data_IF_746108927839
#
_entry.id   IF_746108927839
#
_cell.length_a   1.000
_cell.length_b   1.000
_cell.length_c   1.000
_cell.angle_alpha   90.00
_cell.angle_beta   90.00
_cell.angle_gamma   90.00
#
_symmetry.space_group_name_H-M   'P 1'
#
loop_
_entity.id
_entity.type
_entity.pdbx_description
1 polymer ?
#
# COMPACT_ATOMS: atom_id res chain seq x y z
N UNK A 1 1.28 -30.00 -14.98
CA UNK A 1 2.53 -30.05 -15.56
C UNK A 1 3.08 -28.73 -16.88
N UNK A 2 2.54 -27.05 -16.58
CA UNK A 2 2.66 -25.71 -17.08
C UNK A 2 3.30 -24.86 -16.52
N UNK A 3 3.96 -25.09 -15.50
CA UNK A 3 4.11 -23.79 -14.25
C UNK A 3 5.62 -23.78 -14.12
N UNK A 4 6.61 -23.81 -15.07
CA UNK A 4 7.77 -23.59 -15.01
C UNK A 4 8.25 -22.53 -16.12
N UNK A 5 7.54 -22.54 -16.92
CA UNK A 5 7.77 -21.55 -18.69
C UNK A 5 7.27 -19.98 -18.68
N UNK A 6 6.90 -19.36 -17.49
CA UNK A 6 6.35 -18.03 -16.87
C UNK A 6 7.70 -17.10 -17.14
N UNK A 7 7.92 -16.61 -18.25
CA UNK A 7 9.33 -16.14 -18.76
C UNK A 7 8.78 -14.63 -18.69
N UNK A 8 10.20 -13.71 -19.22
CA UNK A 8 9.90 -12.06 -19.39
C UNK A 8 9.48 -11.84 -20.05
N UNK A 9 9.63 -13.14 -21.54
CA UNK A 9 9.19 -12.80 -22.21
C UNK A 9 7.61 -13.43 -23.00
N UNK A 10 7.30 -14.03 -22.13
CA UNK A 10 6.08 -14.52 -21.79
C UNK A 10 4.97 -13.30 -21.34
N UNK A 11 5.42 -12.51 -20.35
CA UNK A 11 4.71 -11.62 -19.29
C UNK A 11 4.67 -10.63 -20.59
N UNK A 12 5.98 -10.19 -20.68
CA UNK A 12 5.57 -8.57 -21.75
C UNK A 12 4.85 -9.24 -23.18
N UNK A 13 4.79 -10.66 -23.72
CA UNK A 13 3.53 -10.54 -24.64
C UNK A 13 2.13 -10.72 -24.12
N UNK A 14 2.48 -11.03 -22.66
CA UNK A 14 1.14 -11.26 -22.25
C UNK A 14 0.49 -9.42 -22.08
N UNK A 15 1.85 -8.98 -21.14
CA UNK A 15 1.02 -7.40 -20.95
C UNK A 15 0.88 -6.75 -22.02
N UNK A 16 1.25 -6.60 -23.35
CA UNK A 16 1.32 -6.03 -24.49
C UNK A 16 -0.12 -6.47 -24.85
N UNK A 17 -0.56 -7.35 -25.23
CA UNK A 17 -2.16 -8.15 -25.51
C UNK A 17 -2.69 -7.74 -24.89
N UNK A 18 -2.86 -7.11 -23.49
CA UNK A 18 -3.59 -6.99 -22.28
C UNK A 18 -3.97 -5.08 -22.49
N UNK A 19 -2.56 -4.77 -23.13
CA UNK A 19 -3.02 -2.98 -23.08
C UNK A 19 -3.41 -2.87 -24.37
N UNK A 20 -3.37 -3.45 -25.39
CA UNK A 20 -3.94 -3.60 -26.75
C UNK A 20 -5.28 -3.77 -26.90
N UNK A 21 -5.70 -5.01 -25.61
CA UNK A 21 -7.51 -4.94 -25.87
C UNK A 21 -8.44 -4.36 -24.76
N UNK A 22 -7.98 -2.85 -24.60
CA UNK A 22 -8.55 -2.04 -23.30
C UNK A 22 -9.45 -1.23 -24.55
N UNK A 23 -10.05 -1.53 -25.31
CA UNK A 23 -11.22 -0.89 -25.89
C UNK A 23 -12.80 -0.49 -24.64
N UNK A 24 -12.84 0.48 -24.48
CA UNK A 24 -14.19 0.92 -23.89
C UNK A 24 -14.93 0.31 -23.75
N UNK A 25 -15.72 -0.92 -22.62
CA UNK A 25 -17.13 -0.86 -22.34
C UNK A 25 -17.36 -0.54 -21.15
N UNK A 26 -18.02 0.21 -20.56
CA UNK A 26 -18.85 -0.06 -18.95
C UNK A 26 -19.59 -0.55 -18.50
N UNK A 27 -19.63 -1.67 -17.60
CA UNK A 27 -20.75 -2.40 -17.11
C UNK A 27 -20.39 -2.96 -15.56
N UNK A 28 -21.14 -2.15 -14.16
CA UNK A 28 -21.60 -2.76 -13.40
C UNK A 28 -20.61 -3.70 -12.46
N UNK A 29 -20.63 -2.91 -11.23
CA UNK A 29 -20.14 -2.74 -10.27
C UNK A 29 -20.69 -3.85 -9.16
N UNK A 30 -20.34 -5.14 -8.56
CA UNK A 30 -20.56 -4.94 -6.77
C UNK A 30 -19.59 -6.37 -6.44
N UNK A 31 -19.33 -5.96 -4.95
CA UNK A 31 -18.64 -6.88 -4.12
C UNK A 31 -17.19 -6.80 -4.07
N UNK A 32 -16.71 -5.61 -3.09
CA UNK A 32 -15.34 -5.62 -2.22
C UNK A 32 -15.53 -6.01 -0.72
N UNK A 33 -14.36 -6.47 0.13
CA UNK A 33 -14.10 -6.37 0.94
C UNK A 33 -12.91 -6.24 1.22
N UNK A 34 -12.54 -4.75 1.86
CA UNK A 34 -10.97 -4.08 2.12
C UNK A 34 -10.33 -4.86 3.15
N UNK A 35 -9.39 -4.75 3.52
CA UNK A 35 -8.40 -5.36 4.63
C UNK A 35 -8.34 -4.20 5.71
N UNK A 36 -9.39 -4.41 6.86
CA UNK A 36 -8.82 -3.37 8.10
C UNK A 36 -8.00 -3.31 8.75
N UNK A 37 -7.48 -2.01 8.71
CA UNK A 37 -5.92 -1.74 9.66
C UNK A 37 -6.49 -1.08 10.81
N UNK A 38 -6.43 -1.80 11.75
CA UNK A 38 -6.72 -1.35 12.95
C UNK A 38 -5.61 -0.43 13.85
N UNK A 39 -5.55 0.81 14.02
CA UNK A 39 -4.72 1.70 14.39
C UNK A 39 -5.35 2.22 16.24
N UNK A 40 -4.59 2.13 17.37
CA UNK A 40 -4.91 2.44 18.43
C UNK A 40 -4.38 3.60 19.00
N UNK A 41 -4.97 4.75 19.29
CA UNK A 41 -4.40 5.99 19.61
C UNK A 41 -5.11 6.20 20.98
N UNK A 42 -3.92 6.38 21.97
CA UNK A 42 -4.34 7.17 23.01
C UNK A 42 -4.59 8.90 23.30
N UNK A 43 -5.81 8.96 23.75
CA UNK A 43 -6.48 10.06 23.79
C UNK A 43 -6.30 10.01 25.41
N UNK A 44 -6.04 11.44 26.24
CA UNK A 44 -6.36 11.69 27.38
C UNK A 44 -7.46 11.75 27.66
N UNK A 45 -7.89 11.52 28.86
CA UNK A 45 -9.20 11.39 29.52
C UNK A 45 -9.98 12.69 29.73
N UNK A 46 -9.20 13.47 29.79
CA UNK A 46 -9.29 15.00 29.92
C UNK A 46 -9.92 15.25 29.21
N UNK A 47 -9.29 15.33 27.58
CA UNK A 47 -9.55 15.93 26.40
C UNK A 47 -10.71 15.19 26.04
N UNK A 48 -11.00 13.81 26.06
CA UNK A 48 -12.19 13.36 25.49
C UNK A 48 -13.43 13.77 26.48
N UNK A 49 -13.52 14.39 27.57
CA UNK A 49 -14.69 14.69 28.57
C UNK A 49 -14.79 15.78 28.42
N UNK A 50 -13.50 16.56 27.74
CA UNK A 50 -13.96 18.21 27.49
C UNK A 50 -15.01 18.21 26.14
N UNK A 51 -14.28 17.30 24.74
CA UNK A 51 -14.80 17.42 23.76
C UNK A 51 -16.45 16.63 23.77
N UNK A 52 -16.70 15.66 24.67
CA UNK A 52 -18.03 15.46 25.26
C UNK A 52 -19.04 16.48 25.95
N UNK A 53 -18.67 17.44 26.45
CA UNK A 53 -19.08 18.57 26.99
C UNK A 53 -19.27 19.74 26.15
N UNK A 54 -18.48 20.23 24.98
CA UNK A 54 -17.87 20.71 24.69
C UNK A 54 -17.54 22.18 25.25
N UNK A 55 -16.79 21.92 25.66
CA UNK A 55 -15.75 22.49 26.57
C UNK A 55 -14.19 22.93 25.92
N UNK A 56 -13.47 22.47 24.84
CA UNK A 56 -12.70 22.65 24.00
C UNK A 56 -12.41 23.74 22.57
N UNK A 57 -11.70 24.58 23.49
CA UNK A 57 -11.20 25.62 22.18
C UNK A 57 -9.72 24.80 21.60
N UNK A 58 -9.60 24.27 20.88
CA UNK A 58 -8.82 23.93 19.87
C UNK A 58 -7.19 25.10 19.88
N UNK A 59 -6.48 24.51 21.18
CA UNK A 59 -5.41 25.60 21.28
C UNK A 59 -4.37 24.42 20.74
N UNK A 60 -3.57 24.54 19.77
CA UNK A 60 -2.24 23.85 19.04
C UNK A 60 -1.47 24.70 19.93
N UNK A 61 -0.47 23.69 20.51
CA UNK A 61 0.97 24.30 21.25
C UNK A 61 2.08 23.99 20.71
N UNK A 62 2.26 25.31 19.55
CA UNK A 62 3.33 25.62 19.31
C UNK A 62 4.14 26.46 20.04
N UNK A 63 5.34 26.20 20.88
CA UNK A 63 5.74 26.98 21.30
C UNK A 63 6.96 28.26 21.03
N UNK A 64 6.54 29.22 21.02
CA UNK A 64 7.38 30.46 20.25
C UNK A 64 7.03 31.70 21.14
N UNK A 65 8.18 32.11 22.37
CA UNK A 65 8.14 33.34 22.80
C UNK A 65 7.95 34.73 21.15
N UNK A 66 7.42 35.29 21.48
CA UNK A 66 7.96 37.15 21.68
C UNK A 66 6.57 38.16 21.74
N UNK A 67 7.61 39.02 22.58
CA UNK A 67 6.27 40.05 23.53
C UNK A 67 6.18 41.05 22.33
N UNK A 68 5.23 41.98 23.15
CA UNK A 68 4.92 43.00 23.06
C UNK A 68 3.96 44.06 22.14
N UNK A 69 2.77 44.75 22.70
CA UNK A 69 2.30 46.02 23.06
C UNK A 69 1.22 45.97 22.30
N UNK A 70 -0.03 46.42 23.10
CA UNK A 70 -1.13 47.09 23.39
C UNK A 70 -1.57 47.95 21.81
N UNK A 71 -3.24 48.24 21.82
CA UNK A 71 -3.77 49.11 22.34
C UNK A 71 -5.35 48.74 22.30
N UNK A 72 -6.08 48.96 23.20
CA UNK A 72 -7.77 48.96 23.42
C UNK A 72 -8.33 49.74 22.27
N UNK A 73 -9.89 48.74 22.11
CA UNK A 73 -10.65 49.48 21.27
C UNK A 73 -12.06 48.57 22.00
N UNK A 74 -13.18 49.43 22.74
CA UNK A 74 -13.98 48.30 23.05
C UNK A 74 -15.06 48.53 22.23
N UNK A 75 -15.77 47.48 21.84
CA UNK A 75 -16.76 47.04 21.25
C UNK A 75 -17.85 46.11 21.73
N UNK A 76 -18.36 46.52 22.73
CA UNK A 76 -19.74 45.45 23.12
C UNK A 76 -20.37 45.42 22.27
N UNK A 77 -20.72 43.60 22.02
CA UNK A 77 -21.54 42.88 21.61
C UNK A 77 -21.99 41.51 22.15
N UNK A 78 -22.89 41.59 22.79
CA UNK A 78 -23.53 40.57 23.91
C UNK A 78 -24.16 39.24 22.96
N UNK A 79 -23.44 38.55 22.58
CA UNK A 79 -23.73 37.58 21.88
C UNK A 79 -24.17 36.07 23.27
N UNK A 80 -25.39 35.60 23.51
CA UNK A 80 -26.13 34.36 23.88
C UNK A 80 -24.94 33.24 23.80
N UNK A 81 -24.51 32.53 24.74
CA UNK A 81 -23.83 31.47 24.57
C UNK A 81 -24.60 30.22 24.24
N UNK A 82 -25.00 30.33 23.20
CA UNK A 82 -25.77 28.44 22.52
C UNK A 82 -24.58 27.41 22.94
N UNK A 83 -24.77 27.07 24.24
CA UNK A 83 -23.86 25.96 24.56
C UNK A 83 -23.95 24.85 23.37
N UNK A 84 -22.89 24.91 22.47
CA UNK A 84 -22.43 23.90 22.42
C UNK A 84 -22.65 22.28 22.67
N UNK A 85 -23.96 21.56 22.13
CA UNK A 85 -24.09 20.28 22.35
C UNK A 85 -22.20 19.34 22.24
N UNK A 86 -22.39 18.89 23.49
CA UNK A 86 -21.15 18.10 23.24
C UNK A 86 -20.87 16.72 22.24
N UNK A 87 -19.90 16.47 21.81
CA UNK A 87 -19.72 15.38 20.38
C UNK A 87 -20.12 13.89 21.11
N UNK A 88 -20.42 13.30 20.34
CA UNK A 88 -20.79 11.78 20.43
C UNK A 88 -19.64 11.32 20.49
N UNK A 89 -19.47 9.66 21.41
CA UNK A 89 -18.39 8.99 20.61
C UNK A 89 -18.12 8.72 19.41
N UNK A 90 -18.84 8.48 18.76
CA UNK A 90 -18.98 8.26 17.35
C UNK A 90 -17.79 9.79 16.34
N UNK A 91 -18.12 10.94 17.12
CA UNK A 91 -18.06 11.90 16.27
C UNK A 91 -16.64 12.55 17.38
N UNK A 92 -16.01 12.03 18.21
CA UNK A 92 -14.47 12.13 18.69
C UNK A 92 -13.80 11.19 18.33
N UNK A 93 -15.06 9.74 17.98
CA UNK A 93 -13.60 9.19 17.77
C UNK A 93 -13.62 9.34 16.00
N UNK A 94 -14.12 9.77 15.26
CA UNK A 94 -14.06 10.38 13.82
C UNK A 94 -12.99 11.05 13.40
N UNK A 95 -13.40 12.48 14.29
CA UNK A 95 -12.47 13.48 14.10
C UNK A 95 -11.18 13.31 15.07
N UNK A 96 -10.62 12.93 15.89
CA UNK A 96 -9.50 12.29 16.56
C UNK A 96 -8.85 11.27 15.40
N UNK A 97 -9.10 10.14 14.95
CA UNK A 97 -8.87 9.54 13.66
C UNK A 97 -8.20 10.31 12.96
N UNK A 98 -9.48 11.33 12.06
CA UNK A 98 -9.38 12.39 10.69
C UNK A 98 -7.66 13.16 11.38
N UNK A 99 -7.84 13.51 12.24
CA UNK A 99 -6.95 14.33 12.58
C UNK A 99 -5.65 13.79 12.90
N UNK A 100 -5.16 12.34 12.98
CA UNK A 100 -4.09 12.04 12.98
C UNK A 100 -3.38 11.56 11.98
N UNK A 101 -4.46 11.00 10.99
CA UNK A 101 -4.25 10.44 9.45
C UNK A 101 -5.08 11.16 8.69
N UNK A 102 -5.32 12.21 8.51
CA UNK A 102 -5.73 12.88 7.40
C UNK A 102 -7.11 12.49 6.71
N UNK A 103 -7.54 11.43 6.85
CA UNK A 103 -8.83 10.94 6.39
C UNK A 103 -9.94 10.22 7.03
N UNK A 104 -11.15 10.17 7.01
CA UNK A 104 -12.17 9.28 7.84
C UNK A 104 -11.73 8.23 8.17
N UNK A 105 -11.77 7.20 8.99
CA UNK A 105 -11.83 6.06 8.94
C UNK A 105 -13.25 5.30 8.76
N UNK A 106 -13.38 4.42 8.42
CA UNK A 106 -14.20 3.47 7.63
C UNK A 106 -15.36 2.91 9.41
N UNK A 107 -14.73 2.78 10.21
CA UNK A 107 -14.95 2.36 11.33
C UNK A 107 -14.46 2.83 12.68
N UNK A 108 -14.75 3.69 13.48
CA UNK A 108 -13.76 3.59 14.84
C UNK A 108 -14.59 3.68 16.25
N UNK A 109 -14.05 3.30 17.26
CA UNK A 109 -14.79 3.27 18.64
C UNK A 109 -13.68 4.14 19.56
N UNK A 110 -14.14 4.28 20.78
CA UNK A 110 -13.23 4.81 21.96
C UNK A 110 -14.10 3.67 23.03
N UNK A 111 -12.94 3.56 23.80
CA UNK A 111 -12.87 2.76 25.02
C UNK A 111 -12.05 3.40 26.17
N UNK A 112 -12.75 3.05 27.72
CA UNK A 112 -11.76 3.33 28.51
C UNK A 112 -10.25 2.13 28.43
N UNK A 113 -9.20 3.01 28.32
CA UNK A 113 -8.03 2.05 28.13
C UNK A 113 -7.67 1.29 29.80
N UNK A 114 -7.69 -0.23 29.46
CA UNK A 114 -7.93 -0.68 30.62
C UNK A 114 -6.83 -1.30 31.81
N UNK A 115 -5.78 -0.67 31.45
CA UNK A 115 -4.48 -0.59 32.22
C UNK A 115 -3.83 0.85 32.46
N UNK A 116 -4.73 1.57 31.92
CA UNK A 116 -4.22 3.12 31.83
C UNK A 116 -5.47 3.98 32.11
N UNK A 117 -6.26 4.27 33.59
CA UNK A 117 -7.32 4.98 33.20
C UNK A 117 -7.54 6.53 33.26
N UNK A 118 -6.22 6.84 32.64
CA UNK A 118 -6.45 8.58 32.27
C UNK A 118 -6.03 8.04 30.94
N UNK A 119 -5.95 7.32 30.47
CA UNK A 119 -6.13 7.39 28.96
C UNK A 119 -7.70 6.39 28.08
N UNK A 120 -8.00 7.05 27.16
CA UNK A 120 -9.11 6.33 26.65
C UNK A 120 -8.37 5.76 25.22
N UNK A 121 -8.66 4.72 24.57
CA UNK A 121 -8.50 3.95 23.48
C UNK A 121 -9.35 4.29 22.53
N UNK A 122 -8.59 4.97 21.61
CA UNK A 122 -9.37 5.32 20.10
C UNK A 122 -8.62 3.90 18.63
N UNK A 123 -10.18 3.42 18.73
CA UNK A 123 -9.70 2.08 17.75
C UNK A 123 -10.00 3.00 16.29
N UNK A 124 -8.91 3.15 15.56
CA UNK A 124 -9.58 3.84 14.21
C UNK A 124 -9.37 2.68 13.02
N UNK A 125 -9.91 2.38 11.96
CA UNK A 125 -10.45 1.39 11.36
C UNK A 125 -10.09 2.15 9.73
N UNK A 126 -9.04 1.62 8.71
CA UNK A 126 -9.14 1.98 7.85
C UNK A 126 -9.10 1.16 6.81
N UNK A 127 -9.32 1.56 5.52
CA UNK A 127 -9.10 0.40 4.36
C UNK A 127 -7.49 0.97 3.78
N UNK A 128 -6.72 -0.32 4.16
CA UNK A 128 -5.54 -0.14 3.31
C UNK A 128 -5.68 -0.82 2.37
N UNK A 129 -5.01 -0.44 1.09
CA UNK A 129 -4.45 -1.87 0.10
C UNK A 129 -3.08 -1.70 -0.01
N UNK A 130 -2.33 -2.50 0.07
CA UNK A 130 -0.89 -2.27 -0.28
C UNK A 130 -0.76 -2.57 -1.74
N UNK A 131 -0.59 -1.77 -2.55
CA UNK A 131 0.04 -1.61 -3.80
C UNK A 131 1.26 -1.28 -4.56
N UNK A 132 1.79 -2.02 -5.40
CA UNK A 132 3.41 -2.15 -5.52
C UNK A 132 4.36 -2.41 -4.32
N UNK A 133 5.55 -3.05 -4.92
CA UNK A 133 6.40 -4.19 -4.36
C UNK A 133 6.00 -5.10 -2.87
N UNK A 134 6.99 -5.71 -3.19
CA UNK A 134 7.32 -6.92 -2.50
C UNK A 134 6.91 -6.64 -1.07
N UNK A 135 6.08 -7.73 -0.22
CA UNK A 135 5.83 -7.19 1.25
C UNK A 135 6.33 -8.32 1.51
N UNK A 136 7.00 -7.71 2.78
CA UNK A 136 7.85 -9.44 3.79
C UNK A 136 7.08 -9.51 5.18
N UNK A 137 6.86 -10.35 5.80
CA UNK A 137 6.88 -10.87 7.43
C UNK A 137 7.91 -9.40 7.77
N UNK A 138 7.31 -8.83 9.14
CA UNK A 138 8.11 -7.89 9.46
C UNK A 138 8.76 -6.64 9.16
N UNK A 139 8.26 -6.85 7.60
CA UNK A 139 8.42 -5.06 6.62
C UNK A 139 7.04 -4.84 6.70
N UNK A 140 6.24 -3.63 8.12
CA UNK A 140 4.99 -2.80 7.50
C UNK A 140 5.71 -2.24 6.90
N UNK A 141 5.95 -2.39 5.78
CA UNK A 141 4.53 -1.31 4.34
C UNK A 141 3.27 -0.19 4.32
N UNK A 142 2.61 -1.00 5.23
CA UNK A 142 1.49 -0.61 5.12
C UNK A 142 1.24 0.00 6.34
N UNK A 143 2.49 0.57 7.17
CA UNK A 143 2.15 1.90 8.01
C UNK A 143 1.95 3.03 7.66
N UNK A 144 0.37 3.86 8.19
CA UNK A 144 0.09 5.01 8.00
C UNK A 144 0.90 5.95 8.00
N UNK A 145 1.46 6.27 6.50
CA UNK A 145 2.05 7.59 6.52
C UNK A 145 1.54 8.60 7.97
N UNK A 146 3.19 8.71 9.14
CA UNK A 146 2.31 9.70 10.21
C UNK A 146 1.85 10.90 9.70
N UNK A 147 0.97 11.43 9.57
CA UNK A 147 0.53 13.15 9.53
C UNK A 147 0.54 12.92 7.86
N UNK A 148 -0.41 13.89 7.67
CA UNK A 148 -0.90 14.24 6.34
C UNK A 148 -0.76 13.50 4.88
N UNK A 149 -2.00 13.20 4.88
CA UNK A 149 -2.32 11.96 3.70
C UNK A 149 -2.84 13.38 2.55
N UNK A 150 -1.89 13.38 1.97
CA UNK A 150 -1.67 14.15 0.71
C UNK A 150 -2.92 13.26 -0.44
N UNK A 151 -4.01 13.42 -0.69
CA UNK A 151 -4.65 12.91 -2.15
C UNK A 151 -4.19 13.53 -3.33
N UNK A 152 -4.31 12.45 -3.99
CA UNK A 152 -4.02 12.92 -5.82
C UNK A 152 -2.44 11.90 -5.64
N UNK A 153 -1.88 12.56 -7.10
CA UNK A 153 -0.69 12.16 -7.47
C UNK A 153 0.61 12.35 -6.77
N UNK A 154 0.78 13.06 -5.27
CA UNK A 154 1.52 13.38 -4.70
C UNK A 154 1.88 12.04 -3.44
N UNK A 155 0.56 11.71 -2.96
CA UNK A 155 0.50 10.58 -2.07
C UNK A 155 0.45 9.25 -2.95
N UNK A 156 0.33 9.27 -4.13
CA UNK A 156 0.86 7.76 -4.89
C UNK A 156 2.00 7.69 -5.10
N UNK A 157 2.59 9.24 -5.37
CA UNK A 157 4.07 8.78 -5.79
C UNK A 157 4.83 8.60 -4.12
N UNK A 158 4.68 9.24 -3.53
CA UNK A 158 5.27 8.52 -1.68
C UNK A 158 5.04 6.91 -1.61
N UNK A 159 3.88 6.86 -1.77
CA UNK A 159 3.11 5.25 -1.36
C UNK A 159 4.11 4.93 -2.27
N UNK A 160 4.32 4.86 -3.79
CA UNK A 160 5.48 3.97 -4.64
C UNK A 160 6.70 3.86 -4.09
N UNK A 161 7.03 5.14 -3.71
CA UNK A 161 8.67 5.23 -3.08
C UNK A 161 8.97 4.32 -2.08
N UNK A 162 7.72 4.74 -0.95
CA UNK A 162 7.57 3.90 0.19
C UNK A 162 8.00 2.25 -0.21
N UNK A 163 6.66 1.41 -1.18
CA UNK A 163 6.91 0.84 -1.37
C UNK A 163 8.23 -0.09 -1.79
N UNK A 164 8.87 0.70 -3.14
CA UNK A 164 10.04 0.24 -3.30
C UNK A 164 11.16 0.21 -2.56
N UNK A 165 11.22 0.93 -1.44
CA UNK A 165 11.88 0.98 -0.23
C UNK A 165 12.09 -0.66 0.50
N UNK A 166 10.57 -1.03 0.71
CA UNK A 166 10.11 -2.10 1.41
C UNK A 166 10.60 -3.20 0.85
N UNK A 167 10.94 -3.54 -0.81
CA UNK A 167 11.18 -4.50 -1.74
C UNK A 167 12.18 -4.71 -1.80
N UNK A 168 12.97 -3.53 -1.55
CA UNK A 168 14.79 -4.18 -1.49
C UNK A 168 14.88 -4.93 -0.03
N UNK A 169 14.32 -4.62 0.98
CA UNK A 169 14.32 -6.00 2.28
C UNK A 169 13.81 -7.00 1.56
N UNK A 170 12.54 -6.72 1.69
CA UNK A 170 12.22 -8.20 1.01
C UNK A 170 12.71 -9.25 0.11
N UNK A 171 13.54 -8.68 -1.40
CA UNK A 171 13.95 -9.29 -1.99
C UNK A 171 15.68 -9.89 -1.32
N UNK A 172 16.07 -9.26 -0.18
CA UNK A 172 17.65 -9.80 0.53
C UNK A 172 17.00 -10.78 1.53
N UNK A 173 15.93 -10.40 1.93
CA UNK A 173 15.47 -11.85 2.87
C UNK A 173 15.16 -12.66 2.32
N UNK A 174 14.59 -12.62 1.26
CA UNK A 174 14.13 -13.82 0.43
C UNK A 174 15.40 -14.48 0.34
N UNK A 175 16.48 -13.79 -0.60
CA UNK A 175 17.94 -14.06 -0.99
C UNK A 175 18.55 -15.24 0.28
N UNK A 176 18.28 -14.64 1.66
CA UNK A 176 19.15 -15.39 2.22
C UNK A 176 18.66 -16.56 2.82
N UNK A 177 16.90 -16.61 2.73
CA UNK A 177 16.30 -17.68 3.46
C UNK A 177 16.30 -19.41 2.12
N UNK A 178 16.44 -18.36 1.08
CA UNK A 178 16.83 -19.68 -0.18
C UNK A 178 17.66 -20.03 -0.34
N UNK A 179 19.21 -19.42 -0.20
CA UNK A 179 20.41 -19.97 -0.24
C UNK A 179 20.42 -20.74 1.43
N UNK A 180 19.79 -20.17 2.27
CA UNK A 180 19.72 -21.14 3.40
C UNK A 180 19.08 -22.94 3.54
N UNK A 181 17.90 -22.53 2.40
CA UNK A 181 17.35 -23.87 2.24
C UNK A 181 17.86 -24.43 0.76
N UNK A 182 19.36 -24.29 0.63
CA UNK A 182 19.57 -25.13 -0.98
C UNK A 182 19.45 -24.21 -1.77
N UNK A 183 18.46 -23.37 -2.13
CA UNK A 183 18.02 -23.14 -3.62
C UNK A 183 18.94 -23.12 -4.74
N UNK A 184 18.88 -22.97 -5.94
CA UNK A 184 19.61 -23.15 -7.04
C UNK A 184 20.18 -21.58 -7.29
N UNK A 185 21.94 -21.22 -6.99
CA UNK A 185 22.56 -20.29 -6.92
C UNK A 185 22.03 -19.07 -7.60
N UNK A 186 21.51 -19.43 -9.34
CA UNK A 186 20.76 -18.87 -10.01
C UNK A 186 19.49 -18.20 -9.42
N UNK A 187 18.31 -18.58 -8.23
CA UNK A 187 17.34 -17.92 -7.91
C UNK A 187 18.08 -17.05 -7.10
N UNK A 188 18.82 -17.43 -6.41
CA UNK A 188 19.68 -16.66 -5.10
C UNK A 188 20.32 -15.25 -5.44
N UNK A 189 21.12 -15.42 -6.83
CA UNK A 189 21.59 -14.26 -7.84
C UNK A 189 20.56 -13.14 -7.96
N UNK A 190 19.80 -13.64 -8.46
CA UNK A 190 18.03 -13.06 -9.51
C UNK A 190 17.27 -12.36 -8.11
N UNK A 191 17.79 -12.68 -6.93
CA UNK A 191 16.96 -12.05 -5.99
C UNK A 191 18.12 -10.53 -5.45
N UNK A 192 19.21 -11.18 -5.55
CA UNK A 192 20.11 -9.90 -5.14
C UNK A 192 20.21 -9.19 -6.60
N UNK A 193 20.21 -9.08 -7.47
CA UNK A 193 20.15 -8.83 -8.70
C UNK A 193 18.76 -7.69 -8.40
N UNK A 194 17.49 -8.28 -8.15
CA UNK A 194 16.26 -7.72 -8.05
C UNK A 194 16.04 -6.74 -6.90
N UNK A 195 16.97 -7.10 -5.99
CA UNK A 195 17.00 -6.40 -4.38
C UNK A 195 17.66 -4.59 -4.81
N UNK A 196 18.54 -5.16 -6.33
CA UNK A 196 19.64 -3.75 -6.71
C UNK A 196 18.77 -2.93 -7.48
N UNK A 197 17.74 -3.62 -7.91
CA UNK A 197 16.85 -3.12 -9.43
C UNK A 197 16.05 -2.14 -8.14
N UNK A 198 15.16 -2.93 -7.38
CA UNK A 198 14.44 -2.24 -6.20
C UNK A 198 15.19 -0.53 -5.81
N UNK A 199 16.29 -0.83 -5.40
CA UNK A 199 17.60 0.66 -4.72
C UNK A 199 17.11 1.59 -5.71
N UNK A 200 17.72 1.33 -7.43
CA UNK A 200 17.30 2.17 -8.17
C UNK A 200 15.85 2.83 -8.26
N UNK A 201 14.75 2.18 -7.87
CA UNK A 201 13.01 2.35 -7.90
C UNK A 201 12.64 3.10 -7.00
N UNK A 202 13.58 2.94 -5.85
CA UNK A 202 12.98 3.67 -4.74
C UNK A 202 13.98 5.08 -4.86
N UNK A 203 15.36 5.29 -5.14
CA UNK A 203 15.68 6.32 -5.98
C UNK A 203 15.09 7.21 -6.68
N UNK A 204 14.35 6.47 -7.81
CA UNK A 204 13.93 7.19 -8.66
C UNK A 204 12.55 7.61 -8.90
N UNK A 205 11.73 7.23 -7.82
CA UNK A 205 10.24 7.43 -7.52
C UNK A 205 10.08 8.63 -5.92
N UNK A 206 11.78 8.29 -5.25
CA UNK A 206 11.93 9.69 -4.75
C UNK A 206 12.14 11.18 -4.90
N UNK A 207 13.11 10.67 -6.07
CA UNK A 207 13.42 12.36 -7.17
C UNK A 207 12.38 12.39 -7.40
N UNK A 208 11.00 11.57 -8.36
CA UNK A 208 9.65 12.04 -8.56
C UNK A 208 8.93 12.39 -7.61
N UNK A 209 8.95 11.91 -6.18
CA UNK A 209 8.51 12.58 -5.43
C UNK A 209 8.71 14.32 -5.30
N UNK A 210 10.07 14.51 -4.99
CA UNK A 210 10.60 15.79 -4.81
C UNK A 210 10.07 16.76 -5.96
N UNK A 211 9.22 16.49 -7.08
CA UNK A 211 8.89 17.09 -7.97
C UNK A 211 7.31 17.04 -8.31
N UNK A 212 6.82 16.58 -7.50
CA UNK A 212 5.14 16.58 -6.73
C UNK A 212 4.76 17.18 -5.13
N UNK A 213 5.83 17.34 -4.49
CA UNK A 213 6.36 17.63 -2.93
C UNK A 213 5.50 16.58 -2.42
N UNK A 214 5.98 15.37 -2.79
CA UNK A 214 5.11 14.53 -2.34
C UNK A 214 5.82 14.04 -0.50
N UNK A 215 5.31 13.64 0.17
CA UNK A 215 5.69 13.67 1.52
C UNK A 215 7.22 12.31 1.79
N UNK A 216 8.10 12.97 2.04
CA UNK A 216 8.83 11.67 2.63
C UNK A 216 8.44 10.26 3.11
N UNK A 217 8.05 9.15 3.32
CA UNK A 217 7.42 8.15 4.14
C UNK A 217 8.80 7.61 4.77
N UNK A 218 9.52 7.23 5.83
CA UNK A 218 10.30 6.54 5.94
C UNK A 218 9.94 5.37 6.02
N UNK A 219 10.22 4.07 5.57
CA UNK A 219 10.32 2.73 5.56
C UNK A 219 10.80 1.98 7.06
N UNK A 220 10.17 1.79 7.75
CA UNK A 220 10.43 1.68 9.08
C UNK A 220 10.71 0.08 9.43
N UNK A 221 11.37 -0.57 9.77
CA UNK A 221 11.38 -1.65 9.73
C UNK A 221 11.57 -2.48 11.05
N UNK A 222 10.65 -3.17 11.27
CA UNK A 222 10.81 -3.79 12.62
C UNK A 222 11.10 -5.43 12.60
N UNK A 223 12.91 -5.20 13.22
CA UNK A 223 13.55 -5.90 13.14
C UNK A 223 13.21 -7.23 14.98
N UNK A 224 12.68 -8.19 14.68
CA UNK A 224 12.77 -9.03 15.98
C UNK A 224 14.22 -9.12 16.04
N UNK A 225 14.79 -9.04 17.25
CA UNK A 225 16.53 -9.01 17.18
C UNK A 225 17.14 -10.87 17.00
N UNK A 226 15.93 -11.57 16.86
CA UNK A 226 15.81 -13.15 16.13
C UNK A 226 14.87 -13.09 15.00
N UNK A 227 15.50 -12.68 14.23
CA UNK A 227 14.38 -13.19 13.03
C UNK A 227 14.30 -15.05 12.89
N UNK A 228 12.69 -15.24 12.97
CA UNK A 228 12.44 -16.14 13.31
C UNK A 228 12.66 -17.09 11.66
N UNK A 229 13.13 -18.02 11.71
CA UNK A 229 13.34 -19.07 10.96
C UNK A 229 11.51 -19.79 10.14
N UNK A 230 11.15 -18.67 9.33
CA UNK A 230 10.13 -19.11 8.04
C UNK A 230 10.17 -20.56 7.91
N UNK A 231 9.26 -21.40 7.97
CA UNK A 231 8.90 -22.89 7.38
C UNK A 231 8.53 -22.25 5.33
N UNK A 232 9.16 -23.67 5.14
CA UNK A 232 9.43 -23.34 3.51
C UNK A 232 7.27 -22.69 3.05
N UNK A 233 6.45 -23.68 3.77
CA UNK A 233 5.16 -23.19 3.27
C UNK A 233 4.84 -21.77 3.33
N UNK A 234 5.60 -21.38 4.53
CA UNK A 234 5.41 -19.94 4.91
C UNK A 234 6.21 -19.02 3.60
N UNK A 235 6.98 -18.95 3.19
CA UNK A 235 7.85 -18.78 2.22
C UNK A 235 7.47 -18.36 0.64
N UNK A 236 6.51 -19.94 0.60
CA UNK A 236 5.73 -20.57 -0.34
C UNK A 236 4.81 -19.31 -0.68
N UNK A 237 4.00 -19.49 0.40
CA UNK A 237 2.56 -18.53 0.37
C UNK A 237 2.93 -17.20 0.27
N UNK A 238 3.69 -16.30 0.71
CA UNK A 238 4.11 -15.36 0.36
C UNK A 238 4.67 -15.24 -0.46
N UNK A 239 5.95 -16.06 -1.60
CA UNK A 239 6.07 -15.63 -2.78
C UNK A 239 4.83 -15.41 -3.59
N UNK A 240 3.94 -16.29 -3.28
CA UNK A 240 2.86 -16.47 -4.19
C UNK A 240 1.63 -15.86 -4.43
N UNK A 241 1.68 -15.19 -2.84
CA UNK A 241 1.14 -13.89 -2.82
C UNK A 241 1.82 -12.61 -2.86
N UNK A 242 2.92 -12.10 -3.00
CA UNK A 242 3.39 -10.69 -3.00
C UNK A 242 4.51 -11.18 -3.84
N UNK A 243 4.80 -12.49 -4.65
CA UNK A 243 5.67 -11.99 -6.03
C UNK A 243 4.87 -12.41 -7.41
N UNK A 244 4.02 -13.99 -7.11
CA UNK A 244 3.35 -14.44 -8.04
C UNK A 244 1.64 -13.19 -8.26
N UNK A 245 1.59 -12.80 -7.48
CA UNK A 245 0.39 -11.77 -7.68
C UNK A 245 0.76 -10.24 -7.84
N UNK A 246 1.01 -9.77 -6.53
CA UNK A 246 1.10 -8.20 -6.71
C UNK A 246 2.48 -7.54 -7.46
N UNK A 247 3.79 -8.51 -7.96
CA UNK A 247 4.64 -8.02 -8.65
C UNK A 247 4.24 -8.14 -10.14
N UNK A 248 3.58 -9.14 -10.28
CA UNK A 248 2.29 -9.32 -11.57
C UNK A 248 1.87 -8.10 -11.91
N UNK A 249 1.03 -8.00 -10.60
CA UNK A 249 0.15 -6.82 -11.55
C UNK A 249 0.83 -5.52 -11.42
N UNK A 250 2.02 -5.22 -10.27
CA UNK A 250 3.00 -4.15 -10.57
C UNK A 250 3.42 -3.80 -11.63
N UNK A 251 4.15 -4.86 -12.74
CA UNK A 251 4.67 -5.09 -13.34
C UNK A 251 3.88 -4.90 -14.57
N UNK A 252 2.51 -4.75 -14.53
CA UNK A 252 1.35 -4.40 -15.88
C UNK A 252 0.86 -3.02 -15.88
N UNK A 253 0.94 -2.65 -14.77
CA UNK A 253 0.21 -1.24 -13.91
C UNK A 253 1.83 -0.62 -14.42
N UNK A 254 2.92 -0.74 -14.27
CA UNK A 254 3.95 0.01 -14.98
C UNK A 254 4.17 0.36 -16.22
N UNK A 255 3.69 -1.02 -16.98
CA UNK A 255 3.98 -1.13 -18.58
C UNK A 255 2.85 -0.35 -19.02
N UNK A 256 1.65 0.13 -17.95
CA UNK A 256 0.68 0.78 -18.46
C UNK A 256 1.10 2.30 -18.73
N UNK A 257 1.82 2.59 -17.64
CA UNK A 257 2.34 3.89 -17.10
C UNK A 257 3.39 4.17 -18.24
N UNK A 258 4.22 3.23 -18.83
CA UNK A 258 5.14 3.41 -20.10
C UNK A 258 4.80 3.66 -21.11
N UNK A 259 2.99 3.98 -21.33
CA UNK A 259 2.37 3.96 -22.51
C UNK A 259 1.21 5.14 -22.30
N UNK A 260 0.96 5.17 -21.33
CA UNK A 260 -0.41 6.34 -21.14
C UNK A 260 0.44 7.33 -20.37
N UNK A 261 1.05 8.01 -19.58
CA UNK A 261 1.89 8.41 -19.12
C UNK A 261 2.42 10.13 -19.72
N UNK A 262 1.26 11.18 -19.29
CA UNK A 262 1.47 12.95 -19.44
C UNK A 262 3.06 13.11 -20.43
N UNK A 263 4.50 12.88 -19.94
CA UNK A 263 5.27 12.95 -20.79
C UNK A 263 6.06 11.83 -21.44
N UNK A 264 6.75 12.36 -21.83
CA UNK A 264 7.30 11.40 -22.71
C UNK A 264 8.54 11.11 -21.30
N UNK A 265 8.94 11.85 -20.49
CA UNK A 265 10.57 11.29 -20.02
C UNK A 265 9.62 10.86 -18.53
N UNK A 266 8.01 10.50 -18.31
CA UNK A 266 7.66 9.85 -17.25
C UNK A 266 7.18 8.52 -17.92
N UNK A 267 6.76 8.34 -19.45
CA UNK A 267 7.08 7.09 -20.44
C UNK A 267 8.07 6.53 -20.24
N UNK A 268 9.27 6.88 -20.39
CA UNK A 268 10.48 6.74 -20.47
C UNK A 268 10.86 5.91 -19.06
N UNK A 269 10.57 6.41 -18.12
CA UNK A 269 10.81 6.26 -16.35
C UNK A 269 9.59 4.72 -16.08
N UNK A 270 9.02 4.88 -16.15
CA UNK A 270 7.96 3.80 -16.01
C UNK A 270 7.97 2.69 -17.07
N UNK A 271 8.44 3.02 -18.20
CA UNK A 271 8.82 1.62 -19.42
C UNK A 271 10.12 0.92 -18.81
N UNK A 272 11.07 1.67 -18.07
CA UNK A 272 12.20 0.73 -17.74
C UNK A 272 11.62 0.36 -16.36
N UNK A 273 11.40 0.85 -15.72
CA UNK A 273 10.83 0.01 -14.32
C UNK A 273 9.72 -0.81 -15.05
N UNK A 274 9.03 -0.81 -15.71
CA UNK A 274 8.17 -1.99 -16.29
C UNK A 274 9.00 -3.09 -16.63
N UNK A 275 10.20 -2.71 -17.14
CA UNK A 275 10.95 -3.82 -18.08
C UNK A 275 11.51 -4.63 -16.38
N UNK A 276 11.70 -4.27 -15.47
CA UNK A 276 12.53 -4.74 -14.27
C UNK A 276 11.38 -5.84 -13.58
N UNK A 277 10.37 -4.71 -13.64
CA UNK A 277 9.32 -5.17 -12.23
C UNK A 277 8.62 -6.68 -13.73
N UNK A 278 8.86 -6.68 -14.85
CA UNK A 278 8.77 -8.33 -15.53
C UNK A 278 9.31 -9.41 -15.55
N UNK A 279 10.86 -8.80 -15.16
CA UNK A 279 11.74 -9.70 -14.24
C UNK A 279 11.28 -9.98 -12.90
N UNK A 280 10.97 -9.23 -11.98
CA UNK A 280 10.65 -9.36 -10.61
C UNK A 280 9.69 -10.61 -10.59
N UNK A 281 8.11 -10.30 -11.93
CA UNK A 281 7.33 -11.31 -11.79
C UNK A 281 7.27 -12.19 -11.92
N UNK A 282 8.66 -12.58 -13.06
CA UNK A 282 9.08 -13.70 -13.61
C UNK A 282 9.74 -14.95 -12.82
N UNK A 283 10.71 -14.44 -12.06
CA UNK A 283 11.46 -14.29 -11.16
C UNK A 283 10.71 -15.53 -9.69
N UNK A 284 9.54 -14.75 -9.03
CA UNK A 284 9.01 -15.32 -8.72
C UNK A 284 8.20 -16.34 -9.07
N UNK A 285 7.44 -16.24 -10.05
CA UNK A 285 7.16 -17.82 -10.96
C UNK A 285 8.30 -18.79 -10.97
N UNK A 286 9.19 -18.47 -11.11
CA UNK A 286 10.68 -19.54 -10.97
C UNK A 286 10.75 -19.83 -9.66
N UNK A 287 10.17 -19.17 -8.37
CA UNK A 287 10.68 -19.68 -7.30
C UNK A 287 9.70 -20.24 -6.85
N UNK A 288 8.30 -20.47 -6.81
CA UNK A 288 6.51 -20.62 -7.13
C UNK A 288 7.21 -22.10 -7.43
N UNK A 289 7.93 -22.69 -9.13
CA UNK A 289 7.69 -23.49 -9.38
C UNK A 289 8.95 -24.50 -9.21
N UNK A 290 9.95 -24.24 -8.38
CA UNK A 290 11.14 -24.53 -7.18
C UNK A 290 10.60 -24.79 -6.10
N UNK A 291 9.66 -24.34 -5.48
CA UNK A 291 9.11 -24.52 -3.81
C UNK A 291 8.09 -26.17 -4.13
N UNK A 292 6.97 -25.18 -5.06
CA UNK A 292 6.15 -26.53 -5.38
C UNK A 292 6.77 -27.75 -5.47
N UNK A 293 7.90 -28.13 -5.70
CA UNK A 293 8.51 -29.37 -5.71
C UNK A 293 8.77 -29.94 -4.51
N UNK A 294 8.78 -29.12 -3.50
CA UNK A 294 9.69 -29.45 -1.77
C UNK A 294 8.41 -29.45 -0.96
N UNK A 295 7.01 -29.37 -1.09
CA UNK A 295 5.98 -28.62 -0.59
C UNK A 295 4.91 -30.13 -0.46
N UNK A 296 4.50 -30.31 0.20
CA UNK A 296 3.48 -31.59 0.49
C UNK A 296 2.38 -31.12 -0.52
N UNK A 297 1.48 -32.27 -0.50
CA UNK A 297 0.19 -31.94 -1.53
C UNK A 297 -0.69 -30.41 -0.54
N UNK A 298 -1.06 -31.31 0.83
CA UNK A 298 -1.45 -30.07 1.46
C UNK A 298 -1.44 -29.01 1.90
N UNK A 299 0.42 -28.63 2.16
CA UNK A 299 0.94 -27.19 1.60
C UNK A 299 0.85 -26.92 0.23
N UNK A 300 1.09 -27.28 -0.58
CA UNK A 300 0.12 -27.15 -2.22
C UNK A 300 -0.91 -26.23 -2.02
N UNK A 301 -1.94 -26.83 -1.47
CA UNK A 301 -3.19 -26.87 -1.52
C UNK A 301 -3.52 -25.43 -0.78
N UNK A 302 -2.51 -25.30 0.42
CA UNK A 302 -2.29 -23.78 1.21
C UNK A 302 -2.01 -22.88 0.93
N UNK A 303 -0.74 -22.75 -0.49
CA UNK A 303 -0.19 -22.12 -0.87
C UNK A 303 -1.15 -21.71 -2.43
N UNK A 304 -1.88 -22.60 -2.67
CA UNK A 304 -2.70 -22.07 -4.18
C UNK A 304 -4.37 -21.56 -3.68
N UNK A 305 -4.83 -21.79 -2.10
CA UNK A 305 -5.46 -21.06 -1.84
C UNK A 305 -5.08 -19.53 -1.05
N UNK A 306 -4.21 -19.28 -0.63
CA UNK A 306 -3.51 -17.85 -0.25
C UNK A 306 -3.41 -17.28 -1.90
N UNK A 307 -3.01 -17.59 -2.71
CA UNK A 307 -2.77 -17.07 -4.24
C UNK A 307 -4.20 -17.20 -4.71
N UNK A 308 -5.28 -17.32 -4.75
CA UNK A 308 -7.00 -17.15 -5.15
C UNK A 308 -7.46 -16.23 -4.00
N UNK A 309 -7.00 -15.92 -2.88
CA UNK A 309 -7.58 -14.87 -2.12
C UNK A 309 -6.62 -13.65 -2.30
N UNK A 310 -5.42 -13.94 -2.85
CA UNK A 310 -4.97 -12.86 -3.66
C UNK A 310 -5.11 -11.81 -4.19
N UNK A 311 -5.83 -12.92 -5.71
CA UNK A 311 -5.95 -12.80 -6.48
C UNK A 311 -7.36 -12.00 -6.51
N UNK A 312 -8.16 -12.37 -5.64
CA UNK A 312 -9.66 -11.80 -5.77
C UNK A 312 -9.74 -10.74 -4.65
N UNK A 313 -8.60 -10.20 -3.69
CA UNK A 313 -8.52 -9.05 -2.93
C UNK A 313 -7.82 -7.74 -4.34
N UNK A 314 -7.25 -8.60 -5.10
CA UNK A 314 -6.58 -7.37 -6.21
C UNK A 314 -7.83 -7.00 -6.97
N UNK A 315 -8.44 -8.40 -7.69
CA UNK A 315 -9.80 -7.79 -8.53
C UNK A 315 -10.69 -7.09 -7.85
N UNK A 316 -10.94 -6.98 -6.38
CA UNK A 316 -11.75 -6.13 -5.45
C UNK A 316 -11.29 -5.10 -5.72
N UNK A 317 -9.58 -4.42 -5.19
CA UNK A 317 -9.63 -3.72 -4.54
C UNK A 317 -8.75 -2.69 -5.18
N UNK A 318 -8.22 -3.05 -6.80
CA UNK A 318 -7.51 -2.17 -7.51
C UNK A 318 -7.92 -0.98 -8.40
N UNK A 319 -9.14 -1.24 -8.58
CA UNK A 319 -9.94 0.27 -8.95
C UNK A 319 -10.18 1.14 -8.07
N UNK A 320 -10.27 0.48 -6.44
CA UNK A 320 -10.35 1.91 -5.28
C UNK A 320 -9.39 2.69 -5.31
N UNK A 321 -8.10 2.02 -5.47
CA UNK A 321 -6.82 2.37 -5.19
C UNK A 321 -6.38 3.51 -6.03
N UNK A 322 -6.67 3.16 -7.89
CA UNK A 322 -6.62 4.00 -8.35
C UNK A 322 -7.22 5.07 -8.88
N UNK A 323 -8.77 4.95 -8.03
CA UNK A 323 -9.68 5.92 -8.44
C UNK A 323 -9.38 7.43 -7.10
N UNK A 324 -8.38 6.90 -6.09
CA UNK A 324 -8.05 7.92 -5.09
C UNK A 324 -6.58 8.91 -5.70
N UNK A 325 -6.10 8.63 -6.75
CA UNK A 325 -5.98 9.83 -7.56
C UNK A 325 -6.72 10.62 -8.64
N UNK A 326 -6.85 11.74 -8.69
CA UNK A 326 -7.52 12.93 -8.92
C UNK A 326 -7.04 12.36 -10.97
N UNK A 327 -8.17 13.20 -11.41
CA UNK A 327 -8.48 12.94 -13.26
C UNK A 327 -7.37 13.32 -13.66
N UNK A 328 -6.22 14.33 -13.13
CA UNK A 328 -5.12 15.27 -13.82
C UNK A 328 -4.02 14.57 -13.35
N UNK A 329 -4.21 14.09 -12.27
CA UNK A 329 -2.95 13.05 -11.45
C UNK A 329 -2.47 12.27 -12.22
N UNK A 330 -3.96 11.43 -12.23
CA UNK A 330 -3.98 10.02 -13.27
C UNK A 330 -3.12 10.13 -14.44
N UNK A 331 -3.98 11.07 -15.70
CA UNK A 331 -3.73 11.38 -16.71
C UNK A 331 -1.96 11.44 -17.18
N UNK A 332 -1.59 11.99 -15.72
CA UNK A 332 -0.20 12.84 -15.85
C UNK A 332 1.13 11.38 -15.18
N UNK A 333 0.59 10.56 -14.26
CA UNK A 333 1.32 9.58 -14.01
C UNK A 333 1.10 8.19 -15.48
N UNK A 334 -0.09 8.28 -16.05
CA UNK A 334 -0.42 7.47 -16.48
C UNK A 334 -0.76 6.65 -16.40
N UNK A 335 -1.83 6.56 -15.06
CA UNK A 335 -2.84 5.43 -14.12
C UNK A 335 -3.86 5.09 -14.54
N UNK A 336 -4.27 3.85 -14.78
CA UNK A 336 -5.34 3.30 -15.80
C UNK A 336 -6.52 3.65 -14.77
N UNK A 337 -7.28 4.31 -15.18
CA UNK A 337 -8.72 4.04 -14.96
C UNK A 337 -9.43 2.85 -13.80
N UNK A 338 -10.60 3.63 -12.73
CA UNK A 338 -10.95 2.04 -12.24
C UNK A 338 -11.72 0.88 -13.13
N UNK A 339 -11.83 1.71 -14.21
CA UNK A 339 -13.10 0.55 -15.19
C UNK A 339 -11.45 -0.54 -15.61
N UNK A 340 -10.47 0.70 -16.58
CA UNK A 340 -9.23 -0.10 -17.43
C UNK A 340 -8.68 -0.95 -16.32
N UNK A 341 -8.29 -0.65 -15.00
CA UNK A 341 -8.12 -1.51 -13.80
C UNK A 341 -8.98 -2.87 -13.67
N UNK A 342 -9.94 -3.15 -13.91
CA UNK A 342 -10.61 -4.24 -13.41
C UNK A 342 -10.22 -4.72 -14.92
N UNK A 343 -10.41 -4.20 -16.27
CA UNK A 343 -10.12 -5.04 -17.32
C UNK A 343 -8.62 -5.77 -17.29
N UNK A 344 -7.47 -5.11 -17.21
CA UNK A 344 -6.05 -5.48 -16.91
C UNK A 344 -6.13 -6.75 -15.71
N UNK A 345 -6.96 -6.33 -14.55
CA UNK A 345 -7.16 -7.62 -13.59
C UNK A 345 -7.38 -8.49 -14.21
N UNK A 346 -9.00 -9.02 -14.68
CA UNK A 346 -9.74 -9.82 -15.41
C UNK A 346 -9.22 -10.35 -16.00
N UNK A 347 -8.20 -9.66 -17.07
CA UNK A 347 -6.97 -10.27 -18.05
C UNK A 347 -5.96 -11.21 -18.02
N UNK A 348 -4.81 -10.53 -16.41
CA UNK A 348 -4.60 -11.22 -15.82
C UNK A 348 -4.97 -12.48 -15.22
N UNK A 349 -6.27 -12.38 -14.58
CA UNK A 349 -6.64 -13.97 -14.00
C UNK A 349 -7.19 -14.74 -15.12
N UNK A 350 -7.68 -14.31 -16.06
CA UNK A 350 -8.05 -15.54 -16.95
C UNK A 350 -6.54 -15.85 -17.66
N UNK A 351 -5.73 -15.18 -17.94
CA UNK A 351 -4.64 -15.32 -18.75
C UNK A 351 -3.31 -16.34 -18.37
N UNK A 352 -3.59 -16.09 -16.67
CA UNK A 352 -2.20 -16.45 -15.86
C UNK A 352 -2.39 -16.93 -14.67
N UNK A 353 -3.09 -16.48 -13.81
CA UNK A 353 -4.03 -16.86 -12.16
C UNK A 353 -4.37 -18.08 -11.83
N UNK A 354 -5.95 -17.89 -13.24
CA UNK A 354 -7.06 -18.99 -13.11
C UNK A 354 -5.76 -20.36 -13.80
N UNK A 355 -4.96 -20.11 -14.69
CA UNK A 355 -4.35 -21.01 -15.13
C UNK A 355 -3.29 -21.96 -14.57
N UNK A 356 -3.08 -21.03 -12.96
CA UNK A 356 -2.04 -21.40 -12.91
C UNK A 356 -2.95 -22.47 -11.45
N UNK A 357 -3.90 -22.48 -10.98
CA UNK A 357 -4.43 -22.29 -10.16
C UNK A 357 -4.58 -24.28 -9.52
#
# INVERSE_FOLDING_TARGET
MIRSDVSVVALSSLFAALLVGCGYEETGCEGYVPQENTVLLDLPRADYEALMTGGMTTGGSTAGETTTDGSTSDGSTTSDPTGGEGLSDAEICAQVCTANYGEAPVSCSVAPKKDDPMNMLVSCVYLSICIGGRGHEGVRSCGAAAGVVHSGAAAWVARATHDEGASVRAFEALARELAALDAPAALVAALEAAASDEVRHAATMGALGERFAAPVVAVEFFWEDQPRRRSLVEIAVENAVEGCVHETWAALVAAHQGRAAGSPELRVLFGEIAGDEARHAALAWAIDGWLVTRLTAAEQATVAAARRAAVERLLAGAPALLSAVDAEGRALLGLPSAAAARGLARGLDAALWSAAA
#
